data_IF_222395525171
#
_entry.id   IF_222395525171
#
_cell.length_a   1.000
_cell.length_b   1.000
_cell.length_c   1.000
_cell.angle_alpha   90.00
_cell.angle_beta   90.00
_cell.angle_gamma   90.00
#
_symmetry.space_group_name_H-M   'P 1'
#
loop_
_entity.id
_entity.type
_entity.pdbx_description
1 polymer ?
#
# COMPACT_ATOMS: atom_id res chain seq x y z
N UNK A 1 -31.82 20.70 -10.08
CA UNK A 1 -31.12 21.08 -8.87
C UNK A 1 -29.81 21.62 -9.63
N UNK A 2 -29.14 23.12 -9.31
CA UNK A 2 -28.33 23.87 -9.96
C UNK A 2 -27.36 23.12 -9.33
N UNK A 3 -25.90 22.97 -10.15
CA UNK A 3 -24.48 22.96 -9.36
C UNK A 3 -24.33 23.81 -8.52
N UNK A 4 -24.27 24.93 -8.23
CA UNK A 4 -24.35 26.08 -7.40
C UNK A 4 -25.32 25.79 -5.76
N UNK A 5 -26.24 25.35 -6.14
CA UNK A 5 -26.91 24.30 -4.74
C UNK A 5 -26.35 23.42 -3.90
N UNK A 6 -25.88 22.55 -4.76
CA UNK A 6 -24.97 21.69 -3.98
C UNK A 6 -23.82 21.87 -3.69
N UNK A 7 -23.05 22.88 -4.02
CA UNK A 7 -21.53 23.64 -3.61
C UNK A 7 -21.78 24.27 -2.06
N UNK A 8 -22.92 25.19 -2.24
CA UNK A 8 -23.66 25.99 -1.06
C UNK A 8 -23.94 24.83 0.16
N UNK A 9 -24.57 23.66 -0.17
CA UNK A 9 -24.61 22.75 0.69
C UNK A 9 -23.67 21.49 1.42
N UNK A 10 -22.62 21.52 0.65
CA UNK A 10 -21.20 20.88 0.48
C UNK A 10 -20.74 22.11 1.83
N UNK A 11 -20.19 23.35 1.60
CA UNK A 11 -19.59 24.45 2.01
C UNK A 11 -20.27 24.63 3.72
N UNK A 12 -21.74 24.51 3.83
CA UNK A 12 -22.47 24.63 4.81
C UNK A 12 -22.12 23.29 6.01
N UNK A 13 -21.90 22.32 5.58
CA UNK A 13 -21.86 21.21 5.93
C UNK A 13 -20.37 20.78 6.34
N UNK A 14 -19.25 21.32 5.82
CA UNK A 14 -18.11 21.14 5.90
C UNK A 14 -17.77 22.53 7.03
N UNK A 15 -18.27 23.73 6.98
CA UNK A 15 -18.29 24.68 8.21
C UNK A 15 -18.94 24.03 9.47
N UNK A 16 -19.70 23.46 9.23
CA UNK A 16 -20.51 23.12 10.36
C UNK A 16 -20.14 22.07 11.02
N UNK A 17 -19.03 21.05 10.36
CA UNK A 17 -18.12 19.61 10.98
C UNK A 17 -16.63 20.56 11.63
N UNK A 18 -16.45 21.96 10.74
CA UNK A 18 -14.99 22.46 11.43
C UNK A 18 -15.39 23.49 12.36
N UNK A 19 -16.39 23.95 12.80
CA UNK A 19 -16.94 24.39 14.36
C UNK A 19 -17.18 23.21 15.08
N UNK A 20 -17.97 22.42 14.84
CA UNK A 20 -17.94 20.80 15.86
C UNK A 20 -16.48 20.52 16.34
N UNK A 21 -15.68 20.39 15.73
CA UNK A 21 -14.34 19.78 15.61
C UNK A 21 -13.47 21.13 16.42
N UNK A 22 -13.82 22.06 16.29
CA UNK A 22 -12.68 23.32 16.62
C UNK A 22 -11.71 23.31 15.64
N UNK A 23 -11.32 23.06 14.71
CA UNK A 23 -10.62 22.64 13.68
C UNK A 23 -10.85 24.08 12.36
N UNK A 24 -9.45 25.30 12.38
CA UNK A 24 -9.83 25.97 11.81
C UNK A 24 -9.34 25.23 10.34
N UNK A 25 -10.04 25.04 9.01
CA UNK A 25 -9.83 24.04 7.57
C UNK A 25 -10.55 25.12 6.91
N UNK A 26 -8.92 25.95 6.48
CA UNK A 26 -9.35 26.01 5.12
C UNK A 26 -9.24 24.95 4.22
N UNK A 27 -10.49 25.10 3.95
CA UNK A 27 -10.70 24.35 2.33
C UNK A 27 -10.30 24.70 1.15
N UNK A 28 -9.77 25.59 0.80
CA UNK A 28 -9.42 27.06 -0.39
C UNK A 28 -7.84 26.55 -0.52
N UNK A 29 -7.25 26.32 0.42
CA UNK A 29 -5.94 26.26 0.66
C UNK A 29 -4.97 25.92 -0.15
N UNK A 30 -4.11 25.76 -1.31
CA UNK A 30 -3.68 24.48 -2.02
C UNK A 30 -2.85 23.84 -0.87
N UNK A 31 -3.36 22.60 -1.37
CA UNK A 31 -2.37 21.24 -0.81
C UNK A 31 -1.04 21.52 -1.11
N UNK A 32 -0.64 21.13 -0.08
CA UNK A 32 0.98 21.27 -0.55
C UNK A 32 1.70 20.23 -0.58
N UNK A 33 2.81 19.68 -1.24
CA UNK A 33 3.43 18.51 -1.55
C UNK A 33 3.92 17.85 -0.11
N UNK A 34 4.26 18.67 1.33
CA UNK A 34 4.39 17.42 2.09
C UNK A 34 3.07 17.13 2.31
N UNK A 35 1.81 17.57 2.38
CA UNK A 35 0.59 16.82 2.97
C UNK A 35 0.12 15.63 2.01
N UNK A 36 0.78 15.77 0.72
CA UNK A 36 0.20 14.62 0.03
C UNK A 36 1.35 13.86 0.14
N UNK A 37 2.66 14.00 0.29
CA UNK A 37 3.55 13.15 1.09
C UNK A 37 3.34 12.25 2.01
N UNK A 38 2.79 12.98 3.09
CA UNK A 38 2.25 12.42 4.43
C UNK A 38 0.90 11.42 4.07
N UNK A 39 0.04 11.85 2.96
CA UNK A 39 -1.34 10.80 3.06
C UNK A 39 -0.41 9.56 1.96
N UNK A 40 0.50 9.93 1.45
CA UNK A 40 0.96 8.80 0.97
C UNK A 40 1.84 7.66 1.41
N UNK A 41 2.86 8.10 2.85
CA UNK A 41 3.40 7.82 3.71
C UNK A 41 2.37 6.43 4.25
N UNK A 42 1.09 7.26 4.65
CA UNK A 42 -0.11 6.79 5.46
C UNK A 42 -1.31 5.54 4.55
N UNK A 43 -1.20 5.93 3.39
CA UNK A 43 -1.64 5.11 2.35
C UNK A 43 -0.94 5.01 1.46
N UNK A 44 -0.06 3.60 1.17
CA UNK A 44 1.20 3.72 0.53
C UNK A 44 0.17 2.84 -0.13
N UNK A 45 0.77 3.15 -1.56
CA UNK A 45 0.16 2.43 -2.86
C UNK A 45 1.34 1.61 -3.88
N UNK A 46 0.22 0.91 -4.67
CA UNK A 46 1.95 0.06 -5.92
C UNK A 46 0.54 -0.10 -7.18
N UNK A 47 1.18 0.05 -8.09
CA UNK A 47 0.74 -0.46 -9.55
C UNK A 47 1.60 -0.76 -10.49
N UNK A 48 0.97 -1.87 -10.95
CA UNK A 48 1.80 -3.11 -11.60
C UNK A 48 1.58 -3.08 -13.01
N UNK A 49 2.19 -3.27 -14.29
CA UNK A 49 1.85 -3.91 -15.46
C UNK A 49 2.58 -5.11 -15.77
N UNK A 50 1.32 -6.27 -15.83
CA UNK A 50 2.09 -7.41 -16.75
C UNK A 50 2.81 -7.03 -18.21
N UNK A 51 3.25 -8.64 -18.90
CA UNK A 51 3.91 -8.63 -20.14
C UNK A 51 2.68 -7.88 -21.42
N UNK A 52 1.93 -8.37 -21.42
CA UNK A 52 0.59 -8.37 -22.30
C UNK A 52 -0.16 -7.14 -21.95
N UNK A 53 -0.03 -6.01 -22.93
CA UNK A 53 -1.42 -4.98 -22.66
C UNK A 53 -2.55 -5.65 -23.79
N UNK A 54 -3.73 -6.19 -23.33
CA UNK A 54 -4.82 -6.39 -23.54
C UNK A 54 -5.85 -6.34 -22.65
N UNK A 55 -5.75 -5.16 -22.29
CA UNK A 55 -7.66 -4.13 -22.04
C UNK A 55 -8.88 -4.39 -23.08
N UNK A 56 -9.35 -5.51 -23.34
CA UNK A 56 -10.67 -5.62 -23.77
C UNK A 56 -11.44 -5.28 -22.70
N UNK A 57 -11.99 -4.05 -21.68
CA UNK A 57 -13.07 -4.10 -20.66
C UNK A 57 -12.28 -4.64 -19.27
N UNK A 58 -11.96 -4.08 -18.90
CA UNK A 58 -11.44 -4.67 -17.71
C UNK A 58 -12.61 -4.79 -16.74
N UNK A 59 -12.72 -6.55 -16.52
CA UNK A 59 -13.82 -6.74 -15.51
C UNK A 59 -12.87 -6.58 -13.70
N UNK A 60 -12.80 -5.59 -13.05
CA UNK A 60 -12.38 -5.78 -11.62
C UNK A 60 -12.07 -6.69 -10.90
N UNK A 61 -11.55 -7.69 -10.34
CA UNK A 61 -11.79 -8.45 -9.52
C UNK A 61 -10.66 -7.79 -8.05
N UNK A 62 -11.76 -7.55 -7.71
CA UNK A 62 -10.67 -7.31 -5.85
C UNK A 62 -10.72 -8.42 -5.19
N UNK A 63 -9.38 -8.76 -4.98
CA UNK A 63 -8.56 -9.52 -3.96
C UNK A 63 -8.33 -9.11 -2.61
N UNK A 64 -8.51 -9.62 -1.44
CA UNK A 64 -7.99 -9.14 -0.45
C UNK A 64 -6.30 -9.80 0.04
N UNK A 65 -5.35 -8.77 0.19
CA UNK A 65 -4.01 -9.16 0.81
C UNK A 65 -3.89 -9.82 2.36
N UNK A 66 -3.38 -10.46 2.50
CA UNK A 66 -2.88 -11.10 3.76
C UNK A 66 -2.75 -10.08 4.84
N UNK A 67 -2.66 -8.94 4.61
CA UNK A 67 -2.06 -7.51 5.27
C UNK A 67 -4.35 -6.96 5.33
N UNK A 68 -4.73 -7.00 5.04
CA UNK A 68 -6.18 -6.48 4.50
C UNK A 68 -6.59 -6.05 3.86
N UNK A 69 -5.24 -5.41 3.06
CA UNK A 69 -5.74 -4.05 1.48
C UNK A 69 -5.99 -4.76 0.94
N UNK A 70 -6.47 -3.70 -0.13
CA UNK A 70 -7.75 -4.20 -1.44
C UNK A 70 -6.65 -4.67 -2.72
N UNK A 71 -6.41 -5.67 -3.40
CA UNK A 71 -5.55 -5.34 -4.63
C UNK A 71 -6.79 -5.68 -5.70
N UNK A 72 -6.72 -4.85 -6.65
CA UNK A 72 -7.33 -4.35 -8.01
C UNK A 72 -7.09 -5.25 -8.59
N UNK A 73 -7.18 -6.37 -9.26
CA UNK A 73 -6.82 -7.04 -10.54
C UNK A 73 -7.53 -6.83 -11.40
N UNK A 74 -7.08 -6.09 -12.49
CA UNK A 74 -7.84 -5.44 -13.98
C UNK A 74 -6.93 -7.26 -14.72
N UNK A 75 -6.67 -7.99 -14.82
CA UNK A 75 -6.18 -8.98 -15.75
C UNK A 75 -4.61 -9.13 -15.58
N UNK A 76 -4.40 -8.55 -16.79
CA UNK A 76 -3.14 -7.38 -16.99
C UNK A 76 -2.45 -6.86 -16.29
N UNK A 77 -2.76 -6.24 -15.18
CA UNK A 77 -2.64 -4.77 -14.39
C UNK A 77 -3.03 -5.05 -13.30
N UNK A 78 -2.42 -4.79 -11.60
CA UNK A 78 -2.85 -4.71 -10.75
C UNK A 78 -3.03 -3.34 -9.64
N UNK A 79 -3.23 -2.73 -9.33
CA UNK A 79 -3.38 -2.02 -8.36
C UNK A 79 -3.36 -2.33 -6.99
N UNK A 80 -2.67 -1.68 -5.72
CA UNK A 80 -3.00 -1.98 -4.79
C UNK A 80 -3.81 -0.55 -3.70
N UNK A 81 -4.73 -0.38 -2.79
CA UNK A 81 -4.90 0.46 -2.22
C UNK A 81 -4.95 -0.22 -0.68
N UNK A 82 -5.05 0.66 0.46
CA UNK A 82 -5.57 0.28 1.79
C UNK A 82 -6.78 0.46 1.85
N UNK A 83 -7.72 0.21 1.02
CA UNK A 83 -9.11 -0.37 0.86
C UNK A 83 -10.13 0.31 1.69
N UNK A 84 -11.05 -0.49 2.65
CA UNK A 84 -12.10 0.32 3.37
C UNK A 84 -11.80 0.44 4.55
N UNK A 85 -10.37 -0.07 4.61
CA UNK A 85 -9.58 0.28 6.34
C UNK A 85 -9.16 2.20 6.13
N UNK A 86 -8.99 2.72 5.32
CA UNK A 86 -9.16 4.46 5.14
C UNK A 86 -10.18 4.98 5.66
N UNK A 87 -11.09 4.43 5.94
CA UNK A 87 -12.37 4.80 6.51
C UNK A 87 -13.31 4.13 7.68
N UNK A 88 -13.32 2.99 7.60
CA UNK A 88 -14.37 2.00 8.13
C UNK A 88 -13.87 1.16 8.92
N UNK A 89 -12.60 0.82 9.39
CA UNK A 89 -11.70 -0.15 10.48
C UNK A 89 -10.92 0.28 11.19
N UNK A 90 -11.69 1.15 12.40
CA UNK A 90 -10.68 1.44 13.75
C UNK A 90 -11.34 2.80 14.13
N UNK A 91 -11.82 2.92 15.11
CA UNK A 91 -11.72 4.23 16.01
C UNK A 91 -10.77 5.25 15.25
N UNK A 92 -11.43 6.18 14.28
CA UNK A 92 -10.58 7.57 13.95
C UNK A 92 -11.01 8.32 15.08
N UNK A 93 -10.08 8.16 16.35
CA UNK A 93 -9.25 9.08 17.12
C UNK A 93 -8.29 9.28 17.04
N UNK A 94 -8.56 10.39 16.04
CA UNK A 94 -7.50 11.91 15.92
C UNK A 94 -6.93 12.05 17.94
N UNK A 95 -6.10 11.36 17.93
CA UNK A 95 -5.08 11.47 19.02
C UNK A 95 -5.04 13.25 18.90
N UNK A 96 -5.91 13.97 19.30
CA UNK A 96 -6.19 15.25 19.87
C UNK A 96 -5.76 14.72 21.71
N UNK A 97 -4.34 14.94 21.96
CA UNK A 97 -3.90 14.98 23.13
C UNK A 97 -2.68 14.02 23.15
N UNK A 98 -1.80 14.71 23.54
CA UNK A 98 -0.63 14.84 24.75
C UNK A 98 0.45 13.42 24.43
N UNK A 99 1.68 13.45 24.14
CA UNK A 99 2.93 13.27 24.84
C UNK A 99 3.37 12.00 24.57
N UNK A 100 4.78 11.60 24.29
CA UNK A 100 5.37 10.48 24.36
C UNK A 100 5.01 8.68 24.59
N UNK A 101 5.48 8.03 22.59
CA UNK A 101 6.33 7.55 22.67
C UNK A 101 6.48 7.19 21.08
N UNK A 102 7.60 6.33 20.52
CA UNK A 102 8.39 6.22 19.65
C UNK A 102 6.85 5.03 19.53
N UNK A 103 5.94 5.09 17.93
CA UNK A 103 4.94 3.68 18.28
C UNK A 103 4.62 4.08 16.80
N UNK A 104 4.73 3.96 15.63
CA UNK A 104 3.85 3.95 14.10
C UNK A 104 2.49 3.49 14.50
N UNK A 105 1.44 4.56 14.16
CA UNK A 105 0.08 3.87 14.44
C UNK A 105 -0.67 3.13 13.37
N UNK A 106 -0.94 2.13 13.74
CA UNK A 106 -1.57 0.89 14.13
C UNK A 106 -2.77 0.83 13.06
N UNK A 107 -2.90 0.91 11.79
CA UNK A 107 -3.84 0.96 10.62
C UNK A 107 -3.96 -0.80 10.47
N UNK A 108 -5.40 -0.82 11.39
CA UNK A 108 -6.06 -2.70 11.07
C UNK A 108 -5.29 -3.22 11.94
N UNK A 109 -6.10 -3.21 13.19
CA UNK A 109 -5.68 -4.38 14.30
C UNK A 109 -4.97 -5.54 14.36
N UNK A 110 -4.03 -5.81 14.56
CA UNK A 110 -3.31 -7.28 14.50
C UNK A 110 -2.59 -7.53 13.04
N UNK A 111 -2.38 -6.51 12.11
CA UNK A 111 -1.75 -6.85 11.12
C UNK A 111 -0.84 -6.07 10.67
N UNK A 112 -0.39 -5.30 12.21
CA UNK A 112 1.30 -4.47 12.36
C UNK A 112 1.31 -3.53 11.26
N UNK A 113 2.41 -2.67 11.74
CA UNK A 113 2.50 -1.42 11.05
C UNK A 113 1.99 -0.73 9.96
N UNK A 114 2.02 0.38 8.97
CA UNK A 114 1.60 0.65 7.77
C UNK A 114 2.78 -0.16 7.10
N UNK A 115 3.59 -0.21 7.51
CA UNK A 115 5.11 -0.59 6.89
C UNK A 115 4.84 -1.98 6.02
N UNK A 116 4.57 -2.43 7.63
CA UNK A 116 4.53 -3.98 7.30
C UNK A 116 3.32 -4.41 6.37
N UNK A 117 2.62 -3.73 6.51
CA UNK A 117 1.26 -4.39 5.99
C UNK A 117 1.13 -3.50 4.11
N UNK A 118 2.16 -2.85 3.31
CA UNK A 118 2.66 -2.67 2.56
C UNK A 118 3.44 -3.02 1.95
N UNK A 119 5.04 -3.81 2.64
CA UNK A 119 5.11 -4.91 2.23
C UNK A 119 4.65 -6.20 2.21
N UNK A 120 3.49 -6.44 3.26
CA UNK A 120 2.85 -7.87 2.92
C UNK A 120 2.12 -8.13 1.42
N UNK A 121 1.21 -6.79 1.16
CA UNK A 121 0.61 -6.33 -0.02
C UNK A 121 1.33 -6.59 -0.88
N UNK A 122 2.37 -5.72 -0.68
CA UNK A 122 3.45 -5.61 -2.10
C UNK A 122 3.85 -7.28 -2.85
N UNK A 123 4.18 -8.17 -2.01
CA UNK A 123 4.65 -9.09 -1.67
C UNK A 123 3.34 -10.35 -2.26
N UNK A 124 2.23 -9.69 -1.95
CA UNK A 124 0.98 -10.80 -2.43
C UNK A 124 0.50 -10.43 -3.81
N UNK A 125 0.74 -8.88 -3.94
CA UNK A 125 0.80 -8.71 -5.71
C UNK A 125 1.11 -9.67 -6.65
N UNK A 126 2.80 -9.92 -6.19
CA UNK A 126 4.06 -10.52 -6.97
C UNK A 126 3.62 -11.88 -6.87
N UNK A 127 3.40 -12.31 -6.22
CA UNK A 127 2.85 -13.73 -5.57
C UNK A 127 1.61 -13.81 -6.57
N UNK A 128 0.71 -12.75 -6.60
CA UNK A 128 -0.47 -13.17 -7.87
C UNK A 128 0.46 -12.80 -8.99
N UNK A 129 1.34 -12.34 -9.37
CA UNK A 129 1.82 -12.16 -10.32
C UNK A 129 2.28 -13.00 -11.35
N UNK A 130 3.17 -13.98 -10.35
CA UNK A 130 3.46 -15.65 -10.49
C UNK A 130 2.80 -16.30 -10.76
N UNK A 131 1.41 -16.37 -9.87
CA UNK A 131 0.36 -17.59 -9.98
C UNK A 131 -0.35 -17.20 -11.99
N UNK A 132 -0.28 -15.75 -11.88
CA UNK A 132 -1.15 -15.46 -13.53
C UNK A 132 0.30 -16.24 -14.74
N UNK A 133 1.33 -16.45 -14.26
CA UNK A 133 2.47 -16.97 -15.30
C UNK A 133 3.78 -15.85 -15.59
N UNK A 134 3.54 -14.35 -15.13
CA UNK A 134 4.03 -13.29 -15.49
C UNK A 134 5.54 -13.68 -15.40
N UNK A 135 6.33 -13.36 -16.50
CA UNK A 135 7.85 -13.95 -16.34
C UNK A 135 8.47 -12.27 -16.15
N UNK A 136 8.13 -11.45 -16.82
CA UNK A 136 7.84 -9.74 -16.79
C UNK A 136 6.76 -8.94 -16.12
N UNK A 137 7.13 -7.95 -15.13
CA UNK A 137 6.53 -6.35 -15.50
C UNK A 137 7.12 -5.30 -14.88
N UNK A 138 6.22 -3.93 -15.16
CA UNK A 138 6.35 -2.77 -14.96
C UNK A 138 5.72 -2.38 -13.68
N UNK A 139 6.83 -1.61 -12.91
CA UNK A 139 6.04 -0.87 -12.23
C UNK A 139 6.11 0.92 -12.71
N UNK A 140 4.76 1.19 -12.86
CA UNK A 140 4.56 1.93 -13.04
C UNK A 140 4.18 3.14 -12.17
N UNK A 141 3.75 2.78 -11.07
CA UNK A 141 3.88 3.99 -9.71
C UNK A 141 3.55 2.83 -8.78
N UNK A 142 3.73 4.27 -7.27
CA UNK A 142 3.72 3.48 -6.24
C UNK A 142 4.12 3.90 -5.40
N UNK A 143 4.14 4.08 -3.83
CA UNK A 143 5.21 4.55 -2.71
C UNK A 143 6.50 3.73 -2.96
N UNK A 144 7.55 4.70 -2.26
CA UNK A 144 9.14 3.92 -2.11
C UNK A 144 8.90 2.89 -1.65
N UNK A 145 8.75 2.31 -0.23
CA UNK A 145 8.49 1.27 0.25
C UNK A 145 8.02 0.17 -0.36
N UNK A 146 7.15 0.41 -1.25
CA UNK A 146 6.05 -0.59 -2.26
C UNK A 146 6.91 -1.46 -3.20
N UNK A 147 7.22 -0.19 -3.99
CA UNK A 147 8.13 -0.61 -5.44
C UNK A 147 9.15 -1.18 -5.10
N UNK A 148 10.06 -1.29 -3.70
CA UNK A 148 10.91 -2.09 -3.11
C UNK A 148 10.91 -3.51 -2.66
N UNK A 149 9.63 -3.48 -2.26
CA UNK A 149 8.98 -4.71 -1.54
C UNK A 149 9.17 -5.47 -2.63
N UNK A 150 8.10 -5.00 -4.04
CA UNK A 150 7.76 -5.39 -4.82
C UNK A 150 8.97 -6.06 -5.81
N UNK A 151 10.11 -5.12 -6.02
CA UNK A 151 11.51 -5.71 -6.29
C UNK A 151 11.98 -6.65 -5.95
N UNK A 152 12.06 -6.76 -4.81
CA UNK A 152 12.58 -7.69 -3.61
C UNK A 152 11.58 -8.87 -3.93
N UNK A 153 10.57 -9.30 -3.77
CA UNK A 153 10.01 -10.32 -3.73
C UNK A 153 9.96 -10.80 -5.55
N UNK A 154 9.77 -9.80 -6.53
CA UNK A 154 9.86 -10.25 -7.81
C UNK A 154 11.33 -11.06 -8.19
N UNK A 155 12.53 -10.69 -7.86
CA UNK A 155 14.04 -10.86 -7.39
C UNK A 155 14.14 -12.17 -7.11
N UNK A 156 13.43 -12.83 -6.23
CA UNK A 156 13.46 -14.11 -5.36
C UNK A 156 12.40 -14.86 -6.00
N UNK A 157 11.82 -14.66 -6.67
CA UNK A 157 10.55 -15.48 -7.87
C UNK A 157 11.14 -15.58 -9.23
N UNK A 158 11.91 -14.62 -9.22
CA UNK A 158 12.60 -14.80 -10.69
C UNK A 158 11.89 -14.00 -11.90
N UNK A 159 11.22 -13.07 -11.43
CA UNK A 159 10.59 -11.92 -12.51
C UNK A 159 11.20 -10.96 -12.60
N UNK A 160 11.27 -10.38 -13.97
CA UNK A 160 11.72 -9.38 -14.37
C UNK A 160 11.05 -8.46 -14.16
N UNK A 161 11.63 -7.22 -13.44
CA UNK A 161 11.55 -5.82 -13.31
C UNK A 161 11.18 -4.47 -13.75
N UNK A 162 10.48 -3.76 -14.05
CA UNK A 162 11.34 -2.35 -14.94
C UNK A 162 10.50 -1.49 -14.43
N UNK A 163 10.90 -0.25 -14.39
CA UNK A 163 10.35 1.00 -13.82
C UNK A 163 10.56 0.97 -12.13
N UNK A 164 11.58 0.72 -11.67
CA UNK A 164 12.09 0.92 -10.61
C UNK A 164 13.67 0.97 -10.67
N UNK A 165 14.10 1.65 -10.33
CA UNK A 165 15.97 1.78 -10.01
C UNK A 165 16.17 1.41 -8.61
N UNK A 166 16.80 0.46 -8.47
CA UNK A 166 17.34 0.41 -7.25
C UNK A 166 18.92 0.99 -6.59
N UNK A 167 18.59 2.04 -5.84
CA UNK A 167 19.55 2.93 -4.86
C UNK A 167 20.26 1.38 -4.40
N UNK A 168 21.56 1.64 -3.97
CA UNK A 168 22.52 1.19 -2.65
C UNK A 168 21.67 0.47 -1.61
N UNK A 169 20.93 1.74 -1.02
CA UNK A 169 20.30 1.09 -0.06
C UNK A 169 19.37 -0.04 -0.05
N UNK A 170 18.45 0.23 -1.06
CA UNK A 170 17.44 -1.20 -1.58
C UNK A 170 18.51 -2.03 -1.78
N UNK A 171 19.61 -2.41 -2.61
CA UNK A 171 19.99 -3.45 -2.09
C UNK A 171 20.23 -4.25 -1.59
N UNK A 172 20.87 -3.40 -0.14
CA UNK A 172 21.69 -3.98 1.04
C UNK A 172 20.29 -4.13 1.88
N UNK A 173 19.29 -3.97 1.68
CA UNK A 173 17.88 -4.76 2.17
C UNK A 173 17.33 -5.44 1.82
N UNK A 174 17.89 -6.01 0.61
CA UNK A 174 17.65 -7.29 -0.34
C UNK A 174 18.32 -8.04 -0.05
N UNK A 175 19.71 -7.94 0.09
CA UNK A 175 20.24 -9.12 0.72
C UNK A 175 20.27 -9.60 2.31
N UNK A 176 19.90 -8.31 2.65
CA UNK A 176 18.96 -8.58 4.17
C UNK A 176 18.29 -9.24 4.51
N UNK A 177 17.14 -9.51 3.67
CA UNK A 177 16.23 -10.02 3.54
C UNK A 177 15.81 -11.25 2.75
N UNK A 178 16.72 -11.80 2.16
CA UNK A 178 16.88 -13.03 1.74
C UNK A 178 18.22 -13.64 2.12
N UNK A 179 19.02 -13.12 2.93
CA UNK A 179 20.05 -14.33 3.79
C UNK A 179 18.87 -14.15 5.12
N UNK A 180 17.78 -13.62 5.37
CA UNK A 180 16.91 -13.88 6.62
C UNK A 180 15.79 -14.82 6.51
N UNK A 181 15.69 -15.16 5.01
CA UNK A 181 14.53 -15.41 4.43
C UNK A 181 15.41 -17.35 4.43
N UNK A 182 16.84 -17.44 3.89
CA UNK A 182 17.29 -18.70 3.87
C UNK A 182 17.94 -18.99 5.21
N UNK A 183 18.19 -18.39 6.41
CA UNK A 183 18.59 -18.54 7.66
C UNK A 183 17.19 -19.07 8.13
N UNK A 184 15.67 -18.52 8.25
CA UNK A 184 14.78 -18.61 8.51
C UNK A 184 14.13 -20.08 8.22
N UNK A 185 14.62 -20.53 7.00
CA UNK A 185 14.01 -21.82 6.22
C UNK A 185 15.00 -22.87 7.05
N UNK A 186 16.73 -22.92 6.69
CA UNK A 186 16.97 -23.61 7.74
C UNK A 186 16.78 -24.14 9.17
N UNK A 187 16.37 -22.62 9.95
CA UNK A 187 15.76 -23.51 11.22
C UNK A 187 14.57 -23.70 11.15
N UNK A 188 13.89 -23.67 10.26
CA UNK A 188 12.44 -24.28 10.06
C UNK A 188 12.49 -25.83 9.97
N UNK A 189 14.16 -25.81 8.89
CA UNK A 189 14.06 -27.50 8.33
C UNK A 189 15.17 -28.10 9.63
N UNK A 190 15.67 -27.47 10.83
CA UNK A 190 16.42 -28.23 11.76
C UNK A 190 15.70 -28.79 12.76
N UNK A 191 14.41 -27.42 12.88
CA UNK A 191 13.39 -27.69 14.29
C UNK A 191 12.44 -29.10 13.57
N UNK A 192 12.36 -29.37 12.31
CA UNK A 192 11.14 -30.43 11.27
C UNK A 192 12.61 -31.89 11.41
N UNK A 193 12.27 -32.71 12.44
CA UNK A 193 13.17 -34.26 11.85
C UNK A 193 12.42 -34.53 10.40
N UNK A 194 13.18 -35.06 9.61
CA UNK A 194 12.53 -35.64 8.72
C UNK A 194 11.80 -36.94 8.77
N UNK A 195 10.79 -37.21 8.81
CA UNK A 195 9.99 -38.94 8.49
C UNK A 195 10.47 -38.97 7.81
#
# INVERSE_FOLDING_TARGET
MSEEQDIQDLENTIQEASEKLNIDIDILRAITPEEVQYLLDHCPFLQIVGPEKKIKKPDVKLIQSDSGWDIHDYGDAMSSSPGRFIFGGGDFRISLEGEDDNGGDVINPGKGTVVNQAWVTAGDMINLAQQKGWKFLTIVDGHAIMKRAAWIKASELGITVDGFEPSLEDERVRKLVLESGEAFKLRKESIRPKK
#
